data_IF_405451432517
#
_entry.id   IF_405451432517
#
_cell.length_a   1.000
_cell.length_b   1.000
_cell.length_c   1.000
_cell.angle_alpha   90.00
_cell.angle_beta   90.00
_cell.angle_gamma   90.00
#
_symmetry.space_group_name_H-M   'P 1'
#
loop_
_entity.id
_entity.type
_entity.pdbx_description
1 polymer ?
#
# COMPACT_ATOMS: atom_id res chain seq x y z
N UNK A 1 91.30 3.09 -13.87
CA UNK A 1 90.41 2.75 -12.81
C UNK A 1 89.37 3.49 -12.89
N UNK A 2 88.16 2.94 -13.57
CA UNK A 2 86.92 3.72 -13.18
C UNK A 2 85.89 3.18 -12.86
N UNK A 3 85.35 3.70 -11.90
CA UNK A 3 83.90 2.93 -11.34
C UNK A 3 83.00 3.56 -11.32
N UNK A 4 82.24 2.90 -12.34
CA UNK A 4 80.92 3.18 -13.30
C UNK A 4 79.77 3.11 -12.02
N UNK A 5 78.84 3.77 -11.27
CA UNK A 5 77.93 4.05 -10.24
C UNK A 5 76.84 3.77 -11.32
N UNK A 6 76.05 2.82 -11.06
CA UNK A 6 74.89 2.54 -12.27
C UNK A 6 73.51 2.85 -11.01
N UNK A 7 72.89 4.03 -11.70
CA UNK A 7 71.42 4.43 -10.77
C UNK A 7 70.39 3.53 -11.53
N UNK A 8 70.15 2.69 -10.37
CA UNK A 8 68.94 1.85 -10.83
C UNK A 8 67.19 2.90 -10.12
N UNK A 9 66.92 3.25 -11.50
CA UNK A 9 65.66 4.21 -11.32
C UNK A 9 64.79 2.99 -10.94
N UNK A 10 64.03 3.37 -9.78
CA UNK A 10 62.78 2.59 -9.44
C UNK A 10 61.84 3.45 -10.46
N UNK A 11 60.98 2.79 -10.97
CA UNK A 11 59.61 3.47 -11.58
C UNK A 11 58.50 2.99 -10.65
N UNK A 12 58.02 4.06 -10.21
CA UNK A 12 57.22 3.49 -9.18
C UNK A 12 55.59 3.75 -9.88
N UNK A 13 54.93 2.71 -10.30
CA UNK A 13 53.96 2.79 -11.55
C UNK A 13 52.55 3.19 -10.18
N UNK A 14 51.89 4.05 -10.05
CA UNK A 14 50.58 4.59 -9.70
C UNK A 14 49.58 3.55 -10.27
N UNK A 15 48.84 2.50 -9.87
CA UNK A 15 47.67 1.82 -10.23
C UNK A 15 46.42 2.98 -9.70
N UNK A 16 45.56 3.28 -10.70
CA UNK A 16 44.98 4.11 -9.89
C UNK A 16 43.70 3.22 -10.03
N UNK A 17 43.41 2.64 -8.97
CA UNK A 17 42.42 1.92 -8.30
C UNK A 17 41.03 2.44 -9.06
N UNK A 18 40.48 2.27 -10.27
CA UNK A 18 38.79 2.50 -10.20
C UNK A 18 38.05 1.65 -9.41
N UNK A 19 37.57 2.73 -8.82
CA UNK A 19 36.31 2.09 -7.86
C UNK A 19 35.56 1.33 -8.61
N UNK A 20 35.21 0.26 -8.40
CA UNK A 20 33.80 0.01 -9.24
C UNK A 20 32.75 0.65 -8.82
N UNK A 21 31.81 1.48 -9.47
CA UNK A 21 30.40 2.12 -9.08
C UNK A 21 29.58 1.21 -9.01
N UNK A 22 29.75 0.39 -7.86
CA UNK A 22 28.11 0.23 -7.32
C UNK A 22 26.79 0.77 -7.78
N UNK A 23 26.87 0.14 -9.15
CA UNK A 23 25.19 0.92 -9.31
C UNK A 23 24.67 0.39 -8.44
N UNK A 24 23.78 1.59 -8.25
CA UNK A 24 22.67 1.45 -6.10
C UNK A 24 21.59 0.55 -7.40
N UNK A 25 21.00 -0.51 -7.13
CA UNK A 25 20.03 -1.44 -7.92
C UNK A 25 19.08 -0.52 -6.94
N UNK A 26 18.23 0.39 -8.01
CA UNK A 26 16.82 0.60 -7.33
C UNK A 26 16.58 -0.48 -7.14
N UNK A 27 15.15 -0.24 -6.13
CA UNK A 27 14.33 -1.12 -4.97
C UNK A 27 13.53 -1.73 -6.06
N UNK A 28 13.23 -2.85 -6.48
CA UNK A 28 12.37 -3.72 -7.77
C UNK A 28 11.27 -3.23 -7.73
N UNK A 29 11.25 -2.32 -9.14
CA UNK A 29 10.39 -1.27 -9.45
C UNK A 29 9.02 -2.44 -9.44
N UNK A 30 8.04 -2.12 -9.03
CA UNK A 30 6.78 -2.72 -8.41
C UNK A 30 6.47 -2.03 -10.14
N UNK A 31 5.23 -3.10 -10.90
CA UNK A 31 4.91 -2.82 -11.95
C UNK A 31 3.90 -2.01 -11.65
N UNK A 32 3.63 -1.08 -12.75
CA UNK A 32 2.92 0.26 -13.10
C UNK A 32 3.43 1.66 -13.27
N UNK A 33 2.59 2.90 -12.49
CA UNK A 33 3.35 4.08 -12.66
C UNK A 33 3.83 3.86 -11.32
N UNK A 34 4.89 5.12 -11.42
CA UNK A 34 5.43 5.36 -9.77
C UNK A 34 4.64 6.14 -8.77
N UNK A 35 4.50 6.30 -8.02
CA UNK A 35 3.42 6.37 -7.16
C UNK A 35 4.24 6.39 -5.52
N UNK A 36 3.95 7.20 -4.68
CA UNK A 36 4.54 7.95 -3.12
C UNK A 36 3.45 6.67 -2.49
N UNK A 37 4.46 5.38 -2.04
CA UNK A 37 3.26 4.50 -1.18
C UNK A 37 3.00 5.36 0.27
N UNK A 38 1.85 5.07 1.06
CA UNK A 38 1.76 5.59 2.11
C UNK A 38 2.68 4.17 2.94
N UNK A 39 3.24 4.89 3.98
CA UNK A 39 3.62 4.27 4.98
C UNK A 39 3.04 3.36 6.19
N UNK A 40 3.40 1.79 6.48
CA UNK A 40 3.01 0.77 7.03
C UNK A 40 3.00 0.20 8.07
N UNK A 41 2.96 -0.18 9.46
CA UNK A 41 3.55 -0.89 10.17
C UNK A 41 3.48 -2.50 10.64
N UNK A 42 2.13 -2.64 9.95
CA UNK A 42 1.61 -3.88 10.05
C UNK A 42 1.15 -5.01 9.26
N UNK A 43 1.71 -4.43 7.58
CA UNK A 43 1.33 -4.96 6.19
C UNK A 43 2.05 -5.84 5.99
N UNK A 44 1.85 -6.59 5.56
CA UNK A 44 2.60 -8.24 5.15
C UNK A 44 2.88 -8.11 3.77
N UNK A 45 4.00 -9.27 3.27
CA UNK A 45 4.44 -9.06 2.61
C UNK A 45 3.84 -9.74 1.31
N UNK A 46 4.22 -9.03 0.22
CA UNK A 46 2.86 -9.79 -0.75
C UNK A 46 4.23 -9.74 -2.02
N UNK A 47 4.98 -10.71 -2.22
CA UNK A 47 5.84 -10.99 -3.06
C UNK A 47 5.05 -11.13 -4.53
N UNK A 48 3.78 -11.94 -4.34
CA UNK A 48 3.39 -12.19 -6.02
C UNK A 48 3.00 -10.66 -6.88
N UNK A 49 2.96 -9.38 -6.08
CA UNK A 49 2.74 -7.98 -6.69
C UNK A 49 3.74 -7.66 -7.73
N UNK A 50 5.13 -8.35 -7.43
CA UNK A 50 6.07 -8.35 -8.48
C UNK A 50 6.01 -9.20 -9.56
N UNK A 51 5.28 -10.44 -9.94
CA UNK A 51 5.24 -10.72 -10.96
C UNK A 51 4.34 -10.77 -12.16
N UNK A 52 5.29 -11.26 -13.14
CA UNK A 52 5.21 -10.30 -14.62
C UNK A 52 3.11 -10.45 -15.09
N UNK A 53 2.45 -11.20 -14.41
CA UNK A 53 1.71 -11.16 -14.68
C UNK A 53 0.46 -10.67 -13.25
N UNK A 54 1.07 -9.66 -12.46
CA UNK A 54 0.42 -9.22 -11.48
C UNK A 54 -0.48 -7.79 -12.00
N UNK A 55 -1.56 -8.15 -11.36
CA UNK A 55 -2.55 -7.03 -11.79
C UNK A 55 -2.72 -6.07 -10.87
N UNK A 56 -2.59 -4.58 -11.38
CA UNK A 56 -1.85 -3.54 -10.64
C UNK A 56 -2.55 -2.92 -11.43
N UNK A 57 -3.77 -2.21 -10.17
CA UNK A 57 -4.02 -0.66 -10.41
C UNK A 57 -3.32 0.42 -9.98
N UNK A 58 -2.91 1.62 -10.67
CA UNK A 58 -2.07 2.48 -9.78
C UNK A 58 -3.39 3.80 -9.79
N UNK A 59 -3.07 4.46 -8.77
CA UNK A 59 -3.81 5.65 -8.78
C UNK A 59 -3.07 6.75 -8.09
N UNK A 60 -2.55 7.91 -9.13
CA UNK A 60 -1.86 9.18 -8.77
C UNK A 60 -1.82 10.25 -7.65
N UNK A 61 -1.24 10.88 -7.18
CA UNK A 61 -1.92 12.38 -6.62
C UNK A 61 -2.87 13.25 -7.09
N UNK A 62 -3.14 13.35 -8.17
CA UNK A 62 -4.08 13.94 -9.05
C UNK A 62 -5.07 12.94 -9.35
N UNK A 63 -5.39 11.67 -9.04
CA UNK A 63 -6.43 11.03 -9.14
C UNK A 63 -6.60 10.40 -10.17
N UNK A 64 -5.56 10.40 -11.17
CA UNK A 64 -5.19 9.23 -12.28
C UNK A 64 -5.01 8.12 -12.30
N UNK A 65 -6.25 7.72 -12.84
CA UNK A 65 -5.95 5.90 -13.03
C UNK A 65 -5.58 5.11 -13.85
N UNK A 66 -4.67 3.69 -13.59
CA UNK A 66 -3.71 3.23 -14.80
C UNK A 66 -3.89 1.78 -14.41
N UNK A 67 -4.01 0.57 -15.64
CA UNK A 67 -4.24 -0.28 -15.09
C UNK A 67 -3.04 -1.10 -15.80
N UNK A 68 -1.95 -1.59 -15.51
CA UNK A 68 -0.71 -1.62 -15.50
C UNK A 68 0.14 -0.09 -16.20
N UNK A 69 0.41 -0.24 -17.17
CA UNK A 69 0.84 0.99 -17.78
C UNK A 69 -0.23 1.53 -18.52
N UNK A 70 -1.18 1.73 -19.17
CA UNK A 70 -2.49 2.03 -19.61
C UNK A 70 -3.67 3.12 -18.72
N UNK A 71 -3.08 4.03 -18.95
CA UNK A 71 -4.43 5.50 -18.58
C UNK A 71 -5.85 4.33 -18.56
N UNK A 72 -6.77 4.59 -17.73
CA UNK A 72 -7.58 4.20 -17.31
C UNK A 72 -8.77 4.99 -17.01
N UNK A 73 -10.09 5.16 -17.27
CA UNK A 73 -10.99 5.87 -16.42
C UNK A 73 -11.85 5.09 -15.57
N UNK A 74 -12.21 5.63 -13.97
CA UNK A 74 -13.03 4.72 -13.35
C UNK A 74 -14.20 4.38 -13.82
N UNK A 75 -14.91 4.96 -15.00
CA UNK A 75 -16.26 4.12 -15.77
C UNK A 75 -15.65 2.85 -16.83
N UNK A 76 -15.04 2.69 -17.33
CA UNK A 76 -14.13 1.98 -18.17
C UNK A 76 -13.11 0.87 -17.28
N UNK A 77 -12.67 1.06 -16.60
CA UNK A 77 -11.89 0.19 -15.34
C UNK A 77 -12.45 -1.07 -15.17
N UNK A 78 -13.77 -1.27 -14.63
CA UNK A 78 -14.33 -2.56 -14.50
C UNK A 78 -14.35 -3.58 -15.89
N UNK A 79 -14.64 -3.00 -17.35
CA UNK A 79 -14.78 -3.77 -18.80
C UNK A 79 -13.37 -3.62 -18.67
N UNK A 80 -12.33 -2.73 -18.37
CA UNK A 80 -10.75 -3.48 -18.91
C UNK A 80 -10.27 -4.49 -18.24
N UNK A 81 -10.79 -4.84 -16.56
CA UNK A 81 -10.32 -6.02 -16.02
C UNK A 81 -10.86 -7.42 -16.31
N UNK A 82 -12.22 -6.81 -16.84
CA UNK A 82 -12.90 -7.98 -17.67
C UNK A 82 -12.19 -8.84 -18.65
N UNK A 83 -11.95 -7.91 -19.52
CA UNK A 83 -11.21 -8.09 -20.80
C UNK A 83 -9.95 -8.63 -20.70
N UNK A 84 -9.23 -8.58 -19.82
CA UNK A 84 -7.86 -9.34 -19.37
C UNK A 84 -8.08 -10.68 -18.78
N UNK A 85 -7.40 -11.69 -19.46
CA UNK A 85 -7.52 -12.92 -19.13
C UNK A 85 -6.47 -13.05 -17.40
N UNK A 86 -7.28 -13.57 -16.71
CA UNK A 86 -7.12 -13.62 -15.02
C UNK A 86 -7.72 -14.84 -14.34
N UNK A 87 -6.72 -15.10 -13.83
CA UNK A 87 -7.28 -16.74 -12.93
C UNK A 87 -7.73 -16.19 -11.88
N UNK A 88 -8.90 -16.88 -11.05
CA UNK A 88 -9.60 -16.54 -10.23
C UNK A 88 -8.90 -16.19 -9.13
N UNK A 89 -7.45 -16.82 -8.93
CA UNK A 89 -6.89 -16.89 -7.68
C UNK A 89 -5.88 -15.86 -7.08
N UNK A 90 -5.87 -14.80 -9.03
CA UNK A 90 -5.25 -14.19 -9.14
C UNK A 90 -5.78 -12.12 -8.05
N UNK A 91 -5.03 -12.05 -6.93
CA UNK A 91 -5.89 -11.10 -6.51
C UNK A 91 -5.25 -9.87 -6.78
N UNK A 92 -5.63 -8.91 -6.33
CA UNK A 92 -5.67 -7.44 -7.63
C UNK A 92 -4.68 -6.71 -6.63
N UNK A 93 -3.74 -6.19 -6.96
CA UNK A 93 -3.16 -5.22 -6.29
C UNK A 93 -3.27 -3.48 -6.82
N UNK A 94 -3.45 -2.88 -5.26
CA UNK A 94 -3.80 -1.11 -5.21
C UNK A 94 -2.87 -0.65 -4.80
N UNK A 95 -1.96 0.04 -6.44
CA UNK A 95 -0.76 1.18 -5.99
C UNK A 95 -1.37 2.48 -5.45
N UNK A 96 -1.90 3.18 -4.76
CA UNK A 96 -1.89 4.44 -4.56
C UNK A 96 -1.11 5.47 -3.96
N UNK A 97 -0.94 6.77 -4.61
CA UNK A 97 -0.17 7.70 -4.11
C UNK A 97 -0.80 7.79 -2.95
N UNK A 98 0.09 8.01 -1.58
CA UNK A 98 -0.44 8.84 -0.07
C UNK A 98 -1.22 10.27 -0.09
N UNK A 99 -0.74 10.60 -1.40
CA UNK A 99 -1.91 11.88 -1.23
C UNK A 99 -2.69 12.24 -1.89
N UNK A 100 -3.37 10.64 -2.95
CA UNK A 100 -4.39 10.64 -3.63
C UNK A 100 -5.73 10.90 -3.02
N UNK A 101 -6.67 11.82 -3.11
CA UNK A 101 -7.79 11.83 -2.69
C UNK A 101 -8.57 10.01 -2.36
N UNK A 102 -9.26 9.83 -1.33
CA UNK A 102 -9.50 8.33 -1.03
C UNK A 102 -10.87 8.29 -1.89
N UNK A 103 -11.64 9.07 -2.41
CA UNK A 103 -12.70 9.04 -3.50
C UNK A 103 -12.67 8.68 -4.57
N UNK A 104 -10.91 8.74 -5.12
CA UNK A 104 -10.32 7.80 -6.23
C UNK A 104 -9.99 6.44 -6.09
N UNK A 105 -9.87 6.28 -5.13
CA UNK A 105 -9.00 5.13 -4.58
C UNK A 105 -10.42 3.96 -4.80
N UNK A 106 -11.47 4.94 -3.92
CA UNK A 106 -12.79 3.90 -4.02
C UNK A 106 -13.53 3.44 -5.01
N UNK A 107 -13.51 3.89 -5.96
CA UNK A 107 -13.86 3.93 -7.41
C UNK A 107 -13.04 2.82 -7.91
N UNK A 108 -11.81 2.54 -7.88
CA UNK A 108 -11.19 1.39 -7.71
C UNK A 108 -11.54 0.41 -7.10
N UNK A 109 -11.62 0.57 -5.74
CA UNK A 109 -12.40 -0.92 -5.11
C UNK A 109 -13.87 -0.77 -5.64
N UNK A 110 -14.87 -0.14 -5.69
CA UNK A 110 -15.95 0.49 -6.65
C UNK A 110 -15.74 -1.14 -8.16
N UNK A 111 -15.11 -0.61 -8.75
CA UNK A 111 -14.50 -1.08 -9.93
C UNK A 111 -13.71 -2.64 -9.61
N UNK A 112 -13.17 -2.84 -8.35
CA UNK A 112 -12.71 -4.34 -8.12
C UNK A 112 -14.06 -5.29 -8.10
N UNK A 113 -14.97 -4.59 -6.70
CA UNK A 113 -15.91 -5.18 -6.45
C UNK A 113 -16.96 -6.00 -7.66
N UNK A 114 -16.92 -4.83 -8.09
CA UNK A 114 -18.14 -5.16 -9.94
C UNK A 114 -17.31 -6.37 -10.46
N UNK A 115 -16.15 -6.90 -10.42
CA UNK A 115 -15.70 -7.91 -11.43
C UNK A 115 -15.31 -9.39 -10.34
N UNK A 116 -16.00 -8.84 -8.99
CA UNK A 116 -15.82 -10.35 -8.37
C UNK A 116 -14.88 -10.73 -7.55
N UNK A 117 -13.93 -8.89 -7.23
CA UNK A 117 -12.86 -9.00 -6.79
C UNK A 117 -12.96 -8.42 -4.90
N UNK A 118 -13.61 -9.56 -4.22
CA UNK A 118 -13.76 -9.02 -2.58
C UNK A 118 -12.64 -8.42 -1.90
N UNK A 119 -11.54 -9.08 -2.04
CA UNK A 119 -10.21 -8.74 -0.77
C UNK A 119 -9.03 -8.22 -2.19
N UNK A 120 -9.14 -7.00 -2.47
CA UNK A 120 -8.06 -6.60 -3.43
C UNK A 120 -7.12 -6.57 -2.02
N UNK A 121 -5.55 -6.00 -2.36
CA UNK A 121 -4.63 -5.65 -1.50
C UNK A 121 -3.83 -4.27 -2.19
N UNK A 122 -4.25 -3.60 -0.68
CA UNK A 122 -3.43 -2.18 -0.98
C UNK A 122 -2.03 -2.13 -0.73
N UNK A 123 -0.99 -1.79 -1.85
CA UNK A 123 0.39 -1.76 -1.75
C UNK A 123 0.85 -0.56 -0.71
N UNK A 124 1.71 -1.08 0.22
CA UNK A 124 2.06 0.66 1.05
C UNK A 124 3.49 0.06 0.98
N UNK A 125 4.46 0.95 1.39
CA UNK A 125 5.70 1.30 2.07
C UNK A 125 5.74 1.07 3.52
N UNK A 126 7.58 0.62 3.66
CA UNK A 126 7.64 0.19 5.21
C UNK A 126 8.22 1.45 6.02
N UNK A 127 7.99 2.25 6.82
CA UNK A 127 8.37 3.30 6.88
C UNK A 127 10.33 3.42 7.54
N UNK A 128 10.34 1.94 7.56
CA UNK A 128 12.36 1.49 7.91
C UNK A 128 12.61 1.48 6.49
N UNK A 129 13.43 1.80 6.20
CA UNK A 129 14.58 1.51 4.80
C UNK A 129 15.51 0.51 5.25
N UNK A 130 15.22 -0.33 4.29
CA UNK A 130 15.95 -1.53 3.93
C UNK A 130 17.46 -1.15 3.59
N UNK A 131 18.25 -1.80 4.41
CA UNK A 131 19.75 -1.74 4.29
C UNK A 131 20.26 -1.21 2.81
N UNK A 132 21.17 -0.59 1.87
CA UNK A 132 21.27 -0.74 0.39
C UNK A 132 21.61 -1.78 0.41
N UNK A 133 21.11 -2.26 -1.18
CA UNK A 133 21.74 -3.16 -1.54
C UNK A 133 20.76 -4.59 -1.52
N UNK A 134 19.70 -4.25 -0.38
CA UNK A 134 18.33 -5.51 -0.20
C UNK A 134 17.39 -5.05 -1.01
N UNK A 135 17.17 -5.82 -1.50
CA UNK A 135 15.32 -5.95 -2.40
C UNK A 135 14.69 -6.25 -1.21
N UNK A 136 13.87 -5.27 -1.18
CA UNK A 136 12.53 -5.61 0.33
C UNK A 136 11.31 -5.98 -0.83
N UNK A 137 10.77 -7.40 -0.54
CA UNK A 137 9.38 -7.69 -1.22
C UNK A 137 8.56 -6.78 -1.33
N UNK A 138 7.74 -6.41 -1.89
CA UNK A 138 6.20 -5.56 -1.61
C UNK A 138 5.42 -6.08 -0.52
N UNK A 139 4.96 -5.02 -0.10
CA UNK A 139 3.91 -4.96 1.32
C UNK A 139 2.58 -4.24 1.29
N UNK A 140 1.88 -5.26 1.64
CA UNK A 140 0.54 -4.78 1.60
C UNK A 140 -0.70 -5.01 2.07
N UNK A 141 -1.73 -4.41 2.53
CA UNK A 141 -2.64 -4.75 3.49
C UNK A 141 -3.57 -5.23 2.70
N UNK A 142 -4.53 -6.83 2.79
CA UNK A 142 -5.64 -6.95 2.37
C UNK A 142 -6.79 -6.66 2.83
N UNK A 143 -7.99 -5.91 2.37
CA UNK A 143 -9.38 -5.60 2.84
C UNK A 143 -10.16 -5.90 1.62
N UNK A 144 -11.29 -6.68 2.88
CA UNK A 144 -12.58 -6.83 1.46
C UNK A 144 -13.68 -5.68 1.56
N UNK A 145 -14.16 -5.57 0.73
CA UNK A 145 -15.09 -4.38 -0.42
C UNK A 145 -16.00 -4.84 -0.48
N UNK A 146 -17.13 -4.12 0.56
CA UNK A 146 -18.26 -4.79 0.18
C UNK A 146 -19.41 -3.30 0.60
N UNK A 147 -20.89 -2.92 -0.23
CA UNK A 147 -21.50 -2.02 -0.35
C UNK A 147 -22.03 -2.28 1.50
N UNK A 148 -21.88 -3.25 2.12
CA UNK A 148 -22.90 -3.26 3.22
C UNK A 148 -22.07 -4.57 3.86
N UNK A 149 -22.31 -4.84 5.12
CA UNK A 149 -22.61 -6.34 5.89
C UNK A 149 -23.31 -7.08 5.56
N UNK A 150 -23.00 -8.46 5.25
CA UNK A 150 -24.07 -9.41 5.36
C UNK A 150 -24.94 -9.61 6.53
N UNK A 151 -26.29 -9.92 6.34
CA UNK A 151 -26.96 -9.68 7.46
C UNK A 151 -26.41 -10.79 8.36
N UNK A 152 -26.64 -10.55 9.75
CA UNK A 152 -26.13 -11.17 11.03
C UNK A 152 -25.02 -11.08 11.74
N UNK A 153 -24.04 -10.60 10.69
CA UNK A 153 -22.86 -10.07 11.32
C UNK A 153 -22.84 -9.13 11.82
N UNK A 154 -22.10 -9.09 13.27
CA UNK A 154 -21.77 -7.99 14.77
C UNK A 154 -20.26 -7.56 13.93
N UNK A 155 -20.15 -6.83 13.60
CA UNK A 155 -18.85 -5.84 13.35
C UNK A 155 -18.32 -4.23 14.14
N UNK A 156 -17.23 -4.07 14.73
CA UNK A 156 -16.93 -2.81 15.30
C UNK A 156 -16.81 -1.65 13.82
N UNK A 157 -17.90 -0.66 14.23
CA UNK A 157 -17.70 0.24 13.25
C UNK A 157 -16.79 1.11 13.52
N UNK A 158 -16.09 1.57 12.33
CA UNK A 158 -14.68 2.31 12.76
C UNK A 158 -15.43 3.65 11.43
N UNK A 159 -15.08 4.58 12.13
CA UNK A 159 -15.63 5.92 10.85
C UNK A 159 -14.61 6.91 10.97
N UNK A 160 -13.88 7.58 9.80
CA UNK A 160 -12.97 8.60 9.73
C UNK A 160 -13.87 9.75 9.21
N UNK A 161 -13.91 10.71 9.45
CA UNK A 161 -14.43 11.87 9.03
C UNK A 161 -13.06 12.55 8.36
N UNK A 162 -13.87 13.57 7.28
CA UNK A 162 -12.90 15.36 7.10
C UNK A 162 -12.96 15.92 8.24
N UNK A 163 -12.40 16.66 8.71
CA UNK A 163 -12.99 17.31 10.28
C UNK A 163 -12.04 18.94 9.05
N UNK A 164 -12.20 20.23 9.66
CA UNK A 164 -11.80 21.23 9.64
C UNK A 164 -10.49 21.11 10.61
N UNK A 165 -10.65 20.34 11.65
CA UNK A 165 -8.89 20.48 12.34
C UNK A 165 -8.00 18.89 11.49
N UNK A 166 -7.18 18.89 11.94
CA UNK A 166 -6.03 17.88 11.54
C UNK A 166 -5.70 17.73 12.61
N UNK A 167 -5.51 16.38 13.32
CA UNK A 167 -6.39 14.96 12.30
C UNK A 167 -7.66 14.74 12.21
N UNK A 168 -8.13 14.23 11.41
CA UNK A 168 -9.61 13.86 11.24
C UNK A 168 -9.72 13.16 12.22
N UNK A 169 -11.29 13.60 12.60
CA UNK A 169 -11.58 12.69 13.55
C UNK A 169 -12.32 11.31 13.68
N UNK A 170 -12.22 10.57 14.07
CA UNK A 170 -12.30 9.11 14.59
C UNK A 170 -13.30 8.85 15.24
N UNK A 171 -14.13 7.76 15.21
CA UNK A 171 -15.01 7.33 15.98
C UNK A 171 -15.13 6.14 15.62
N UNK A 172 -15.37 5.02 16.85
CA UNK A 172 -15.99 3.81 17.28
C UNK A 172 -16.96 3.55 17.69
N UNK A 173 -18.03 2.87 16.77
CA UNK A 173 -19.50 2.67 17.54
C UNK A 173 -19.85 3.69 18.15
N UNK A 174 -19.48 4.78 17.15
CA UNK A 174 -20.47 6.16 17.32
C UNK A 174 -19.66 7.15 17.96
N UNK A 175 -18.97 6.48 19.28
CA UNK A 175 -18.02 7.14 19.94
C UNK A 175 -16.98 7.80 19.41
N UNK A 176 -16.76 8.76 19.47
CA UNK A 176 -15.49 9.81 19.41
C UNK A 176 -13.93 9.44 20.26
N UNK A 177 -13.06 9.07 19.63
CA UNK A 177 -11.84 8.52 19.90
C UNK A 177 -10.88 9.35 19.42
N UNK A 178 -9.97 9.97 20.33
CA UNK A 178 -8.70 10.19 19.52
C UNK A 178 -7.89 8.87 19.02
N UNK A 179 -6.83 9.48 18.16
CA UNK A 179 -6.40 8.82 17.62
C UNK A 179 -5.17 7.56 18.15
N UNK A 180 -4.58 7.83 19.34
CA UNK A 180 -3.78 7.15 19.85
C UNK A 180 -4.41 6.24 20.61
N UNK A 181 -5.88 6.43 20.87
CA UNK A 181 -6.76 5.49 21.90
C UNK A 181 -7.14 3.75 20.36
N UNK A 182 -7.11 4.02 19.50
CA UNK A 182 -7.69 3.48 18.53
C UNK A 182 -7.19 2.09 18.89
N UNK A 183 -6.32 1.49 18.70
CA UNK A 183 -5.64 0.15 19.05
C UNK A 183 -6.54 -0.24 20.53
N UNK A 184 -6.08 0.34 21.81
CA UNK A 184 -6.46 -0.03 22.87
C UNK A 184 -8.06 -0.44 23.06
N UNK A 185 -8.69 0.67 21.91
CA UNK A 185 -9.93 0.79 22.14
C UNK A 185 -11.06 -0.42 21.35
N UNK A 186 -10.15 -0.75 20.38
CA UNK A 186 -10.77 -1.57 19.25
C UNK A 186 -10.65 -3.23 20.18
N UNK A 187 -9.12 -3.63 20.81
CA UNK A 187 -8.64 -5.01 21.89
C UNK A 187 -9.91 -4.76 22.90
N UNK A 188 -10.37 -3.67 23.14
CA UNK A 188 -11.41 -4.20 24.51
C UNK A 188 -13.02 -4.60 24.00
N UNK A 189 -13.28 -3.94 22.47
CA UNK A 189 -14.26 -4.71 22.13
C UNK A 189 -13.92 -6.03 21.75
N UNK A 190 -12.78 -6.51 21.30
CA UNK A 190 -12.44 -7.71 21.22
C UNK A 190 -12.43 -8.51 22.09
N UNK A 191 -12.11 -8.79 23.46
CA UNK A 191 -12.03 -9.35 24.59
C UNK A 191 -12.77 -10.61 24.49
N UNK A 192 -14.16 -10.60 24.39
CA UNK A 192 -15.47 -11.54 24.11
C UNK A 192 -15.31 -12.83 23.14
N UNK A 193 -14.41 -12.87 22.57
CA UNK A 193 -14.05 -14.25 21.51
C UNK A 193 -15.14 -14.10 20.62
N UNK A 194 -15.63 -13.64 20.01
CA UNK A 194 -16.55 -13.56 18.66
C UNK A 194 -15.62 -12.94 17.30
N UNK A 195 -15.99 -13.45 16.14
CA UNK A 195 -14.95 -13.06 14.99
C UNK A 195 -15.31 -11.43 15.04
N UNK A 196 -13.66 -11.36 14.73
CA UNK A 196 -12.77 -9.90 14.65
C UNK A 196 -13.30 -9.35 13.30
N UNK A 197 -14.35 -8.28 13.41
CA UNK A 197 -15.10 -7.69 11.63
C UNK A 197 -14.96 -6.54 12.35
N UNK A 198 -14.19 -5.30 11.48
CA UNK A 198 -14.15 -4.30 11.75
C UNK A 198 -15.11 -3.63 10.12
N UNK A 199 -15.97 -2.73 10.31
CA UNK A 199 -16.84 -2.52 9.53
C UNK A 199 -15.60 -0.79 9.05
N UNK A 200 -14.94 -0.23 8.09
CA UNK A 200 -14.50 0.96 7.87
C UNK A 200 -15.28 1.84 6.97
N UNK A 201 -15.83 2.93 7.37
CA UNK A 201 -16.19 4.13 6.49
C UNK A 201 -15.61 4.99 6.76
N UNK A 202 -15.32 6.18 5.46
CA UNK A 202 -14.25 6.62 5.63
C UNK A 202 -14.52 8.31 4.61
N UNK A 203 -14.72 9.06 4.99
CA UNK A 203 -14.85 10.68 4.32
C UNK A 203 -13.91 10.33 2.69
N UNK A 204 -14.88 10.56 2.05
CA UNK A 204 -14.26 10.71 0.03
C UNK A 204 -12.84 11.68 -0.07
N UNK A 205 -13.05 12.57 0.74
CA UNK A 205 -12.12 14.17 1.20
C UNK A 205 -11.17 13.51 1.70
N UNK A 206 -10.62 12.24 2.75
CA UNK A 206 -9.51 12.36 2.97
C UNK A 206 -8.30 12.01 2.11
N UNK A 207 -7.05 11.74 2.56
CA UNK A 207 -6.35 11.27 1.82
C UNK A 207 -5.79 9.85 2.07
N UNK A 208 -5.46 9.32 0.95
CA UNK A 208 -5.47 7.56 0.82
C UNK A 208 -4.44 7.44 2.61
N UNK A 209 -3.41 8.14 2.59
CA UNK A 209 -2.42 7.70 3.75
C UNK A 209 -3.40 7.90 4.75
N UNK A 210 -4.17 9.00 5.38
CA UNK A 210 -4.89 8.74 6.25
C UNK A 210 -5.90 7.84 6.65
N UNK A 211 -6.87 6.99 5.48
CA UNK A 211 -7.53 5.78 5.61
C UNK A 211 -6.17 4.51 5.82
N UNK A 212 -5.21 4.57 5.20
CA UNK A 212 -4.52 3.30 5.42
C UNK A 212 -3.84 3.35 6.55
N UNK A 213 -3.65 4.71 7.58
CA UNK A 213 -3.35 4.63 8.29
C UNK A 213 -3.87 4.10 9.87
N UNK A 214 -5.76 4.39 9.51
CA UNK A 214 -6.58 3.76 9.95
C UNK A 214 -6.67 1.69 10.19
N UNK A 215 -6.47 1.82 9.03
CA UNK A 215 -6.81 0.47 7.88
C UNK A 215 -5.34 -0.86 9.16
N UNK A 216 -3.91 0.01 9.07
CA UNK A 216 -2.81 -0.41 9.42
C UNK A 216 -2.99 -0.65 10.76
N UNK A 217 -3.32 0.09 11.42
CA UNK A 217 -3.80 0.26 12.73
C UNK A 217 -5.16 -1.08 13.07
N UNK A 218 -6.18 -1.02 12.59
CA UNK A 218 -7.44 -2.36 12.93
C UNK A 218 -6.00 -3.29 12.85
N UNK A 219 -5.48 -3.50 11.78
CA UNK A 219 -4.67 -4.71 11.29
C UNK A 219 -4.34 -5.48 12.75
N UNK A 220 -3.00 -4.70 13.16
CA UNK A 220 -2.50 -4.96 14.08
C UNK A 220 -3.68 -5.82 15.38
N UNK A 221 -4.89 -5.59 15.45
CA UNK A 221 -5.94 -6.58 16.47
C UNK A 221 -6.24 -7.74 15.80
N UNK A 222 -5.67 -8.09 14.36
CA UNK A 222 -6.21 -9.33 13.97
C UNK A 222 -7.07 -9.37 13.65
N UNK A 223 -8.03 -8.40 13.34
CA UNK A 223 -9.18 -8.41 12.95
C UNK A 223 -9.55 -8.46 11.37
N UNK A 224 -10.73 -8.61 10.55
CA UNK A 224 -10.54 -8.59 9.06
C UNK A 224 -11.82 -7.16 9.17
N UNK A 225 -10.95 -6.48 7.80
CA UNK A 225 -11.12 -4.59 7.42
C UNK A 225 -12.54 -5.74 6.55
N UNK A 226 -13.19 -4.79 6.60
CA UNK A 226 -14.52 -4.63 5.68
C UNK A 226 -14.44 -3.16 5.13
N UNK A 227 -14.12 -2.24 4.26
CA UNK A 227 -14.06 -0.99 3.35
C UNK A 227 -15.87 -0.82 2.92
N UNK A 228 -16.17 -0.27 3.83
CA UNK A 228 -17.51 0.16 2.77
C UNK A 228 -17.53 1.15 2.03
N UNK A 229 -17.84 0.50 0.52
CA UNK A 229 -17.87 1.37 -0.68
C UNK A 229 -18.99 2.24 -1.06
N UNK A 230 -20.09 2.10 -0.39
CA UNK A 230 -21.15 2.82 -0.53
C UNK A 230 -20.93 4.46 -0.16
N UNK A 231 -21.47 5.43 -1.00
CA UNK A 231 -21.59 6.37 -0.24
C UNK A 231 -21.45 7.06 1.05
N UNK A 232 -20.75 7.74 1.74
CA UNK A 232 -21.93 8.50 2.98
C UNK A 232 -22.25 9.92 2.47
#
# INVERSE_FOLDING_TARGET
MNRLLSVSLIALTLAAGASPKVAAQSPALQKGISVELAPTSNATTVPAADNADASIVTVTDNGSVYFGTDLVTPATLADEMKSRPRDRQQKLYIKADARAPFANVQRVLEAARDTFIEAPVLLTSQPERSAPGTVTPPEGLEVLVSPALPAGTVATVVELFNSRQQPPMLKVNNDQIPWSALQSTLMQHFQKGDEKVILLKADRQLSFAQVVRVIDTCRSTGAKIVLVTAGM
#
